data_IF_246421025088
#
_entry.id   IF_246421025088
#
_cell.length_a   1.000
_cell.length_b   1.000
_cell.length_c   1.000
_cell.angle_alpha   90.00
_cell.angle_beta   90.00
_cell.angle_gamma   90.00
#
_symmetry.space_group_name_H-M   'P 1'
#
loop_
_entity.id
_entity.type
_entity.pdbx_description
1 polymer ?
#
# COMPACT_ATOMS: atom_id res chain seq x y z
N UNK A 1 -7.67 8.15 -3.85
CA UNK A 1 -7.05 6.35 -3.87
C UNK A 1 -5.49 6.76 -4.20
N UNK A 2 -5.05 5.74 -2.71
CA UNK A 2 -3.42 5.83 -3.11
C UNK A 2 -3.53 3.98 -2.55
N UNK A 3 -2.05 3.76 -2.61
CA UNK A 3 -1.38 2.26 -2.27
C UNK A 3 -0.13 2.06 -1.88
N UNK A 4 0.42 1.06 -1.04
CA UNK A 4 1.76 0.93 -1.03
C UNK A 4 2.47 -0.31 -1.86
N UNK A 5 2.04 -1.25 -3.27
CA UNK A 5 2.16 -2.09 -4.19
C UNK A 5 2.74 -1.18 -5.31
N UNK A 6 2.76 0.16 -5.62
CA UNK A 6 3.00 1.03 -6.68
C UNK A 6 1.86 0.74 -8.02
N UNK A 7 2.36 1.19 -9.29
CA UNK A 7 1.87 0.44 -10.50
C UNK A 7 1.19 -0.30 -10.63
N UNK A 8 0.27 -0.03 -11.94
CA UNK A 8 -0.57 -1.44 -12.07
C UNK A 8 0.78 -3.11 -12.23
N UNK A 9 0.42 -3.88 -11.90
CA UNK A 9 1.87 -5.12 -12.27
C UNK A 9 0.92 -6.59 -11.90
N UNK A 10 0.82 -7.50 -12.97
CA UNK A 10 0.73 -8.59 -12.38
C UNK A 10 1.03 -9.27 -11.24
N UNK A 11 2.18 -9.06 -10.95
CA UNK A 11 2.94 -9.38 -9.96
C UNK A 11 3.18 -8.50 -8.68
N UNK A 12 3.24 -7.26 -8.78
CA UNK A 12 2.74 -6.52 -7.60
C UNK A 12 1.78 -5.88 -7.01
N UNK A 13 1.03 -5.20 -7.69
CA UNK A 13 -0.48 -4.60 -8.00
C UNK A 13 -1.09 -5.13 -8.54
N UNK A 14 -1.99 -6.19 -8.37
CA UNK A 14 -2.95 -6.42 -9.44
C UNK A 14 -4.29 -6.31 -9.43
N UNK A 15 -4.58 -5.52 -7.73
CA UNK A 15 -5.61 -5.10 -7.92
C UNK A 15 -5.91 -3.63 -7.76
N UNK A 16 -5.57 -2.78 -8.20
CA UNK A 16 -5.52 -1.26 -8.21
C UNK A 16 -6.47 -0.93 -9.24
N UNK A 17 -5.73 -1.34 -10.91
CA UNK A 17 -6.99 -1.06 -11.66
C UNK A 17 -8.58 -1.68 -11.59
N UNK A 18 -8.86 -2.81 -11.04
CA UNK A 18 -10.22 -3.54 -10.98
C UNK A 18 -11.10 -2.61 -9.91
N UNK A 19 -10.09 -1.81 -8.55
CA UNK A 19 -10.66 -1.22 -7.37
C UNK A 19 -11.32 0.01 -8.37
N UNK A 20 -10.28 0.80 -8.86
CA UNK A 20 -10.15 2.07 -9.51
C UNK A 20 -11.26 1.95 -10.54
N UNK A 21 -11.72 1.04 -11.06
CA UNK A 21 -12.94 1.02 -12.05
C UNK A 21 -14.20 0.77 -11.47
N UNK A 22 -14.49 -0.46 -10.44
CA UNK A 22 -14.97 -0.39 -9.83
C UNK A 22 -15.56 0.83 -9.13
N UNK A 23 -14.82 1.89 -8.59
CA UNK A 23 -15.34 2.97 -7.86
C UNK A 23 -16.05 3.90 -9.17
N UNK A 24 -14.96 4.00 -10.51
CA UNK A 24 -15.58 4.58 -11.48
C UNK A 24 -17.22 3.94 -11.62
N UNK A 25 -17.08 3.27 -11.94
CA UNK A 25 -18.73 2.37 -12.12
C UNK A 25 -19.38 2.54 -11.16
N UNK A 26 -19.01 2.92 -10.32
CA UNK A 26 -20.04 2.94 -8.76
C UNK A 26 -20.32 4.77 -8.69
N UNK A 27 -19.86 5.63 -9.96
CA UNK A 27 -19.95 7.03 -10.62
C UNK A 27 -19.15 7.92 -9.42
N UNK A 28 -18.23 7.43 -8.61
CA UNK A 28 -17.25 8.32 -7.76
C UNK A 28 -16.27 9.22 -8.92
N UNK A 29 -15.91 10.12 -8.43
CA UNK A 29 -15.17 11.09 -9.13
C UNK A 29 -13.74 10.78 -8.22
N UNK A 30 -12.79 9.47 -9.34
CA UNK A 30 -11.78 9.27 -8.63
C UNK A 30 -10.26 9.90 -9.26
N UNK A 31 -9.84 10.47 -8.57
CA UNK A 31 -8.44 10.90 -8.33
C UNK A 31 -7.25 9.72 -7.88
N UNK A 32 -5.90 9.18 -8.75
CA UNK A 32 -5.12 8.30 -7.93
C UNK A 32 -3.49 9.06 -8.29
N UNK A 33 -3.07 8.89 -6.66
CA UNK A 33 -1.96 8.87 -6.71
C UNK A 33 -0.76 7.51 -5.90
N UNK A 34 -0.15 7.69 -6.25
CA UNK A 34 0.49 6.32 -5.78
C UNK A 34 2.09 6.24 -6.00
N UNK A 35 3.08 5.55 -5.20
CA UNK A 35 4.25 5.59 -5.09
C UNK A 35 4.79 4.98 -6.71
N UNK A 36 6.04 5.47 -7.25
CA UNK A 36 6.27 4.89 -8.27
C UNK A 36 7.19 3.41 -8.31
N UNK A 37 6.93 2.74 -6.67
CA UNK A 37 7.82 1.67 -6.73
C UNK A 37 7.22 0.77 -5.42
N UNK A 38 7.05 -0.47 -5.29
CA UNK A 38 6.26 -1.31 -4.05
C UNK A 38 7.41 -0.33 -3.04
N UNK A 39 6.42 -0.02 -1.70
CA UNK A 39 6.89 0.29 -0.45
C UNK A 39 6.22 -0.54 1.03
N UNK A 40 6.04 -1.76 0.46
CA UNK A 40 6.01 -2.92 1.73
C UNK A 40 6.37 -2.83 2.89
N UNK A 41 6.21 -3.21 4.04
CA UNK A 41 6.96 -2.79 5.25
C UNK A 41 7.10 -1.49 5.75
N UNK A 42 6.57 -0.89 5.10
CA UNK A 42 7.28 0.80 5.67
C UNK A 42 6.35 1.56 6.89
N UNK A 43 5.16 1.05 7.07
CA UNK A 43 4.18 1.36 7.84
C UNK A 43 3.77 3.04 7.47
N UNK A 44 3.61 4.02 8.31
CA UNK A 44 3.07 5.57 8.28
C UNK A 44 4.63 6.41 8.40
N UNK A 45 5.14 6.42 7.27
CA UNK A 45 6.49 6.75 6.87
C UNK A 45 6.88 8.24 5.82
N UNK A 46 7.63 9.59 6.40
CA UNK A 46 7.61 10.35 5.16
C UNK A 46 8.88 10.32 4.66
N UNK A 47 9.87 10.31 3.91
CA UNK A 47 11.12 10.32 3.67
C UNK A 47 11.64 12.20 3.40
N UNK A 48 11.72 12.79 4.89
CA UNK A 48 12.36 13.95 4.49
C UNK A 48 13.25 14.76 3.59
N UNK A 49 14.62 14.24 3.55
CA UNK A 49 15.38 13.95 2.61
C UNK A 49 15.51 13.73 1.40
N UNK A 50 14.03 12.87 0.56
CA UNK A 50 13.89 12.66 -0.74
C UNK A 50 13.62 13.76 -1.20
N UNK A 51 14.01 14.06 -2.20
CA UNK A 51 12.74 14.71 -3.34
C UNK A 51 11.87 14.02 -4.05
N UNK A 52 10.52 14.37 -3.87
CA UNK A 52 9.18 13.73 -4.46
C UNK A 52 9.66 14.14 -5.87
N UNK A 53 9.02 13.77 -7.47
CA UNK A 53 8.55 13.90 -8.53
C UNK A 53 7.15 13.03 -8.63
N UNK A 54 5.98 14.24 -9.13
CA UNK A 54 5.11 13.76 -9.86
C UNK A 54 5.08 13.85 -11.38
N UNK A 55 4.63 12.57 -11.76
CA UNK A 55 4.73 12.25 -13.02
C UNK A 55 2.72 12.12 -13.40
N UNK A 56 2.26 12.52 -14.43
CA UNK A 56 1.25 12.30 -14.81
C UNK A 56 0.81 11.07 -16.01
N UNK A 57 0.44 9.98 -15.90
CA UNK A 57 0.44 8.88 -16.37
C UNK A 57 -1.10 8.44 -16.72
N UNK A 58 -1.31 8.42 -18.46
CA UNK A 58 -3.06 7.89 -18.53
C UNK A 58 -3.03 6.82 -17.88
N UNK A 59 -4.52 6.21 -17.66
CA UNK A 59 -4.27 4.93 -17.38
C UNK A 59 -3.69 3.76 -18.31
N UNK A 60 -4.04 4.10 -19.71
CA UNK A 60 -4.26 3.05 -20.87
C UNK A 60 -2.71 3.03 -21.19
N UNK A 61 -2.00 3.85 -20.67
CA UNK A 61 -0.25 3.86 -20.90
C UNK A 61 0.70 2.74 -19.66
N UNK A 62 -0.43 2.31 -18.85
CA UNK A 62 0.71 1.63 -17.74
C UNK A 62 0.62 0.26 -18.78
N UNK A 63 1.63 -0.77 -18.09
CA UNK A 63 2.07 -1.84 -18.81
C UNK A 63 2.16 -2.77 -17.44
N UNK A 64 1.92 -4.34 -18.01
CA UNK A 64 1.34 -4.91 -16.70
C UNK A 64 2.75 -5.30 -15.58
N UNK A 65 4.10 -4.74 -15.50
CA UNK A 65 4.92 -4.95 -15.28
C UNK A 65 5.25 -3.95 -14.15
N UNK A 66 4.50 -2.71 -13.78
CA UNK A 66 4.92 -1.52 -13.32
C UNK A 66 5.21 -0.51 -13.76
N UNK A 67 5.56 -0.64 -15.09
CA UNK A 67 5.97 0.29 -16.03
C UNK A 67 4.96 1.11 -16.90
N UNK A 68 5.11 2.14 -17.59
CA UNK A 68 4.40 2.51 -18.49
C UNK A 68 4.93 3.29 -19.64
N UNK A 69 4.35 3.41 -20.70
CA UNK A 69 4.85 4.16 -22.26
C UNK A 69 5.01 5.46 -21.92
N UNK A 70 6.41 5.57 -21.89
CA UNK A 70 6.06 7.44 -21.94
C UNK A 70 6.04 8.28 -22.77
N UNK A 71 6.26 7.36 -23.88
CA UNK A 71 5.51 7.80 -25.45
C UNK A 71 4.44 7.68 -25.81
N UNK A 72 3.58 7.65 -25.00
CA UNK A 72 2.24 7.22 -24.81
C UNK A 72 1.35 8.10 -25.36
N UNK A 73 0.99 8.78 -26.48
CA UNK A 73 0.07 9.87 -27.06
C UNK A 73 -1.35 9.23 -26.89
N UNK A 74 -2.07 9.76 -26.15
CA UNK A 74 -3.75 9.46 -26.45
C UNK A 74 -4.70 10.00 -27.30
N UNK A 75 -4.40 9.11 -28.35
CA UNK A 75 -4.99 9.29 -29.56
C UNK A 75 -5.98 10.15 -30.10
N UNK A 76 -5.77 11.30 -30.34
CA UNK A 76 -6.84 12.34 -30.81
C UNK A 76 -7.41 12.26 -32.20
N UNK A 77 -7.71 11.18 -32.57
CA UNK A 77 -8.45 10.63 -34.15
C UNK A 77 -9.80 10.30 -33.78
N UNK A 78 -10.35 11.69 -33.56
CA UNK A 78 -11.67 12.33 -34.18
C UNK A 78 -13.29 11.49 -33.32
N UNK A 79 -14.01 12.40 -32.33
CA UNK A 79 -15.02 12.96 -32.11
C UNK A 79 -15.13 14.25 -31.76
N UNK A 80 -16.25 14.88 -32.18
CA UNK A 80 -16.84 16.45 -31.81
C UNK A 80 -16.38 16.62 -30.10
N UNK A 81 -16.22 18.01 -29.67
CA UNK A 81 -15.78 18.24 -28.39
C UNK A 81 -16.31 17.67 -27.44
N UNK A 82 -17.92 17.41 -27.46
CA UNK A 82 -18.61 17.05 -26.61
C UNK A 82 -18.67 15.47 -26.03
N UNK A 83 -17.81 14.57 -27.41
CA UNK A 83 -17.41 13.54 -26.27
C UNK A 83 -15.91 12.79 -26.35
N UNK A 84 -15.21 13.98 -26.28
CA UNK A 84 -14.00 14.25 -26.06
C UNK A 84 -13.76 14.30 -24.48
N UNK A 85 -14.82 14.77 -23.96
CA UNK A 85 -14.69 15.50 -22.56
C UNK A 85 -15.26 14.59 -21.66
N UNK A 86 -15.92 13.52 -22.75
CA UNK A 86 -16.87 11.93 -21.95
C UNK A 86 -15.67 10.92 -21.51
N UNK A 87 -14.76 10.76 -22.49
CA UNK A 87 -13.79 9.41 -22.63
C UNK A 87 -12.43 9.98 -22.01
N UNK A 88 -11.93 10.39 -21.71
CA UNK A 88 -10.55 10.66 -20.78
C UNK A 88 -10.31 10.39 -19.27
N UNK A 89 -10.84 9.23 -19.03
CA UNK A 89 -10.43 8.66 -17.76
C UNK A 89 -9.07 9.72 -17.29
N UNK A 90 -8.82 10.50 -16.04
CA UNK A 90 -7.64 11.43 -15.79
C UNK A 90 -6.55 10.34 -15.51
N UNK A 91 -5.86 11.53 -15.80
CA UNK A 91 -4.49 10.63 -15.31
C UNK A 91 -4.33 10.44 -13.90
N UNK A 92 -3.18 9.51 -13.94
CA UNK A 92 -3.01 8.93 -12.36
C UNK A 92 -1.65 9.09 -12.35
N UNK A 93 -1.51 9.81 -10.99
CA UNK A 93 -0.04 10.31 -10.58
C UNK A 93 0.55 9.22 -10.40
N UNK A 94 2.06 9.42 -10.36
CA UNK A 94 3.05 8.21 -10.16
C UNK A 94 4.00 9.08 -9.71
N UNK A 95 4.26 8.70 -8.25
CA UNK A 95 5.31 9.86 -7.43
C UNK A 95 6.23 9.11 -6.85
N UNK A 96 7.95 9.43 -7.74
CA UNK A 96 9.09 8.93 -7.63
C UNK A 96 9.46 9.33 -6.15
N UNK A 97 9.96 8.38 -5.66
CA UNK A 97 10.38 8.52 -4.00
C UNK A 97 9.14 8.62 -2.82
N UNK A 98 8.31 8.63 -3.06
CA UNK A 98 6.64 8.60 -2.49
C UNK A 98 6.79 7.64 -1.66
N UNK A 99 6.29 7.64 -0.31
CA UNK A 99 5.55 6.68 0.46
C UNK A 99 4.27 6.48 0.32
N UNK A 100 3.53 6.13 0.82
CA UNK A 100 1.81 6.34 0.81
C UNK A 100 0.95 7.14 1.41
N UNK A 101 2.03 7.88 2.55
CA UNK A 101 1.63 8.53 3.77
C UNK A 101 1.99 10.52 2.64
N UNK A 102 3.28 10.16 1.69
CA UNK A 102 3.35 11.64 0.96
C UNK A 102 2.55 11.56 -0.26
N UNK A 103 1.69 10.54 -0.81
CA UNK A 103 1.31 10.63 -1.81
C UNK A 103 -0.27 10.52 -1.43
N UNK A 104 -0.98 10.55 -0.15
CA UNK A 104 -1.53 11.22 0.59
C UNK A 104 -1.96 12.75 0.61
N UNK A 105 -0.90 13.59 1.49
CA UNK A 105 -0.51 14.26 1.72
C UNK A 105 -0.67 15.10 0.21
N UNK A 106 0.43 15.19 -0.84
CA UNK A 106 -0.22 15.93 -2.02
C UNK A 106 -1.31 15.72 -3.18
N UNK A 107 -1.80 14.59 -2.83
CA UNK A 107 -3.16 14.02 -3.32
C UNK A 107 -4.18 14.77 -2.56
N UNK A 108 -4.17 15.32 -1.48
CA UNK A 108 -4.78 16.16 -0.39
C UNK A 108 -4.69 17.83 -0.92
N UNK A 109 -3.32 18.14 -1.58
CA UNK A 109 -3.31 19.37 -1.01
C UNK A 109 -2.62 20.20 -2.02
N UNK A 110 -2.09 19.42 -2.68
CA UNK A 110 -1.31 19.79 -4.31
C UNK A 110 -1.62 19.20 -5.59
N UNK A 111 -2.24 18.07 -5.37
CA UNK A 111 -2.28 17.13 -7.13
C UNK A 111 -3.28 17.53 -7.69
N UNK A 112 -4.55 18.06 -6.99
CA UNK A 112 -6.19 17.78 -7.32
C UNK A 112 -6.68 19.39 -7.58
N UNK A 113 -5.99 20.34 -7.64
CA UNK A 113 -6.39 21.45 -7.42
C UNK A 113 -7.64 21.97 -8.13
N UNK A 114 -7.41 20.87 -9.52
CA UNK A 114 -8.76 21.66 -9.87
C UNK A 114 -10.24 20.97 -10.01
N UNK A 115 -10.23 20.05 -9.08
CA UNK A 115 -11.85 19.24 -8.59
C UNK A 115 -11.80 19.70 -7.35
N UNK A 116 -13.49 19.12 -6.86
CA UNK A 116 -13.89 19.50 -5.69
C UNK A 116 -12.75 18.80 -4.73
N UNK A 117 -12.82 19.21 -3.64
CA UNK A 117 -12.44 18.56 -2.55
C UNK A 117 -12.52 17.11 -1.76
N UNK A 118 -11.12 16.67 -2.00
CA UNK A 118 -11.16 14.85 -1.51
C UNK A 118 -12.05 15.25 -0.20
N UNK A 119 -13.04 13.79 -0.28
CA UNK A 119 -13.88 13.64 0.80
C UNK A 119 -13.32 12.34 1.78
N UNK A 120 -13.04 11.62 0.58
CA UNK A 120 -12.20 9.93 1.60
C UNK A 120 -10.96 9.71 0.55
N UNK A 121 -10.02 9.18 1.73
CA UNK A 121 -8.90 8.39 1.01
C UNK A 121 -8.76 7.29 0.90
N UNK A 122 -9.12 6.14 -0.13
CA UNK A 122 -9.08 5.48 0.28
C UNK A 122 -7.54 4.59 -0.05
N UNK A 123 -6.73 3.82 0.63
CA UNK A 123 -5.67 3.38 0.34
C UNK A 123 -5.43 2.06 -0.17
N UNK A 124 -4.81 1.42 -1.16
CA UNK A 124 -5.00 0.07 -1.41
C UNK A 124 -5.86 -0.26 -2.92
N UNK A 125 -6.22 -1.05 -3.39
CA UNK A 125 -5.95 -2.82 -2.64
C UNK A 125 -4.82 -3.16 -2.32
N UNK A 126 -4.18 -3.24 -1.15
CA UNK A 126 -2.71 -4.20 -1.04
C UNK A 126 -2.79 -5.67 -1.58
N UNK A 127 -1.73 -6.30 -2.18
CA UNK A 127 -1.39 -7.34 -2.45
C UNK A 127 -1.39 -8.42 -1.05
N UNK A 128 -2.36 -8.55 -0.57
CA UNK A 128 -2.43 -9.48 0.82
C UNK A 128 -2.93 -9.00 2.00
N UNK A 129 -2.90 -9.20 3.19
CA UNK A 129 -3.93 -9.06 3.92
C UNK A 129 -2.81 -8.39 5.04
N UNK A 130 -3.56 -7.19 5.70
CA UNK A 130 -2.93 -6.28 6.66
C UNK A 130 -3.91 -6.75 7.88
N UNK A 131 -3.72 -7.64 8.43
CA UNK A 131 -4.74 -8.70 9.89
C UNK A 131 -3.59 -8.83 10.82
N UNK A 132 -4.06 -8.43 12.19
CA UNK A 132 -3.20 -8.78 13.03
C UNK A 132 -2.08 -7.03 13.70
N UNK A 133 -1.45 -6.87 14.62
CA UNK A 133 -1.00 -5.53 14.59
C UNK A 133 0.32 -5.63 14.42
N UNK A 134 1.10 -6.92 14.04
CA UNK A 134 2.26 -6.83 13.20
C UNK A 134 2.13 -6.58 11.87
N UNK A 135 1.25 -6.74 11.14
CA UNK A 135 0.69 -6.19 9.41
C UNK A 135 0.31 -4.87 9.62
N UNK A 136 -0.68 -4.58 10.72
CA UNK A 136 -0.98 -3.13 10.36
C UNK A 136 -0.01 -2.04 10.67
N UNK A 137 0.96 -2.26 11.80
CA UNK A 137 1.96 -1.52 12.37
C UNK A 137 3.39 -1.08 10.86
N UNK A 138 3.08 -2.18 10.32
CA UNK A 138 3.82 -2.52 8.98
C UNK A 138 3.72 -2.11 7.75
N UNK A 139 2.35 -2.03 7.65
CA UNK A 139 1.45 -1.70 6.44
C UNK A 139 1.85 0.04 5.73
N UNK A 140 2.34 -0.07 4.67
CA UNK A 140 1.77 1.34 3.81
C UNK A 140 1.05 1.45 3.72
N UNK A 141 -0.25 0.50 3.30
CA UNK A 141 -1.65 0.16 2.64
C UNK A 141 -2.49 1.61 4.40
N UNK A 142 -2.41 0.41 5.16
CA UNK A 142 -2.81 1.26 6.75
C UNK A 142 -2.33 2.91 6.98
N UNK A 143 -0.55 3.06 6.49
CA UNK A 143 -0.11 4.16 6.76
C UNK A 143 -0.97 5.33 6.17
N UNK A 144 -1.29 4.66 4.59
CA UNK A 144 -2.01 5.88 4.22
C UNK A 144 -3.83 6.50 4.26
N UNK A 145 -3.94 5.07 4.81
CA UNK A 145 -5.48 6.00 5.67
C UNK A 145 -5.17 6.37 7.14
N UNK A 146 -3.87 6.44 7.57
CA UNK A 146 -3.35 7.10 8.79
C UNK A 146 -3.13 7.82 7.92
N UNK A 147 -2.90 8.72 7.53
CA UNK A 147 -1.97 10.12 7.10
C UNK A 147 -3.43 10.75 6.56
N UNK A 148 -4.38 10.02 5.77
CA UNK A 148 -5.50 10.36 6.21
C UNK A 148 -5.72 11.08 7.22
N UNK A 149 -6.53 10.10 8.52
CA UNK A 149 -7.07 10.23 9.41
C UNK A 149 -6.67 11.84 10.15
N UNK A 150 -5.10 12.34 9.95
CA UNK A 150 -4.17 12.99 10.57
C UNK A 150 -4.29 13.98 9.93
N UNK A 151 -4.74 14.06 8.61
CA UNK A 151 -4.66 15.30 7.81
C UNK A 151 -6.61 15.83 7.92
N UNK A 152 -7.58 15.11 9.13
CA UNK A 152 -8.74 15.72 9.24
C UNK A 152 -9.47 15.00 7.89
N UNK A 153 -9.15 13.92 7.48
CA UNK A 153 -9.53 13.10 6.69
C UNK A 153 -10.38 11.95 6.36
N UNK A 154 -11.31 11.68 5.92
CA UNK A 154 -11.94 10.06 6.40
C UNK A 154 -10.62 9.46 5.11
N UNK A 155 -10.04 8.15 6.38
CA UNK A 155 -9.14 6.83 5.54
C UNK A 155 -9.90 5.64 5.47
N UNK A 156 -9.92 4.99 4.66
CA UNK A 156 -10.11 3.42 4.52
C UNK A 156 -8.90 2.92 3.87
N UNK A 157 -8.32 1.91 4.47
CA UNK A 157 -7.22 0.80 4.63
C UNK A 157 -8.14 -0.38 3.05
N UNK A 158 -7.73 -0.52 2.36
CA UNK A 158 -8.16 -1.95 1.94
C UNK A 158 -7.29 -3.11 1.92
N UNK A 159 -7.12 -4.20 1.99
CA UNK A 159 -6.61 -5.34 2.00
C UNK A 159 -7.18 -6.77 0.97
N UNK A 160 -6.81 -7.12 -0.19
CA UNK A 160 -7.39 -8.30 -0.87
C UNK A 160 -6.51 -9.31 -0.75
N UNK A 161 -6.93 -10.45 0.36
CA UNK A 161 -5.97 -11.67 1.36
C UNK A 161 -5.54 -12.68 0.84
N UNK A 162 -5.06 -12.31 -0.42
CA UNK A 162 -3.96 -13.38 -1.11
C UNK A 162 -2.87 -12.63 -1.78
N UNK A 163 -1.66 -13.53 -1.52
CA UNK A 163 -0.80 -13.22 -2.26
C UNK A 163 0.11 -14.61 -3.54
N UNK A 164 -1.19 -14.74 -3.92
CA UNK A 164 -1.18 -16.04 -5.03
C UNK A 164 -2.51 -15.32 -6.02
N UNK A 165 -1.45 -15.36 -7.08
CA UNK A 165 -2.55 -15.31 -8.66
C UNK A 165 -4.04 -15.55 -8.05
N UNK A 166 -5.29 -14.39 -8.86
CA UNK A 166 -6.16 -14.26 -8.59
C UNK A 166 -6.83 -14.80 -10.04
N UNK A 167 -7.84 -15.47 -10.25
CA UNK A 167 -8.88 -15.45 -11.56
C UNK A 167 -9.47 -13.47 -11.38
N UNK A 168 -9.90 -12.84 -12.52
CA UNK A 168 -10.25 -11.92 -12.61
C UNK A 168 -11.66 -12.01 -11.97
N UNK A 169 -12.54 -12.73 -12.27
CA UNK A 169 -13.57 -12.97 -11.88
C UNK A 169 -13.89 -12.99 -10.10
N UNK A 170 -12.54 -13.30 -9.29
CA UNK A 170 -12.27 -13.29 -7.76
C UNK A 170 -12.22 -12.23 -7.90
N UNK A 171 -11.10 -11.19 -8.45
CA UNK A 171 -10.40 -10.11 -7.90
C UNK A 171 -12.02 -9.09 -8.21
N UNK A 172 -12.68 -9.08 -9.36
CA UNK A 172 -13.57 -7.98 -9.33
C UNK A 172 -14.67 -8.37 -8.55
N UNK A 173 -15.11 -9.66 -8.17
CA UNK A 173 -16.11 -9.72 -6.87
C UNK A 173 -15.73 -9.12 -5.61
N UNK A 174 -14.46 -8.93 -5.15
CA UNK A 174 -13.58 -7.99 -4.16
C UNK A 174 -13.79 -6.88 -4.31
N UNK A 175 -13.49 -6.54 -5.83
CA UNK A 175 -13.36 -4.90 -5.84
C UNK A 175 -14.84 -4.41 -5.57
N UNK A 176 -16.22 -5.05 -6.40
CA UNK A 176 -17.18 -4.61 -6.02
C UNK A 176 -17.93 -4.70 -4.34
N UNK A 177 -17.53 -5.72 -3.41
CA UNK A 177 -17.87 -5.99 -1.88
C UNK A 177 -16.96 -4.95 -1.64
N UNK A 178 -15.45 -3.95 -2.00
CA UNK A 178 -14.64 -2.74 -1.21
C UNK A 178 -15.95 -1.67 -1.81
N UNK A 179 -16.28 -1.44 -2.63
CA UNK A 179 -17.08 -0.76 -2.99
C UNK A 179 -18.65 -0.41 -2.09
N UNK A 180 -19.14 -1.72 -2.54
CA UNK A 180 -20.24 -1.50 -1.28
C UNK A 180 -19.72 -0.89 0.37
N UNK A 181 -18.72 -1.80 0.61
CA UNK A 181 -18.61 -1.12 2.31
C UNK A 181 -18.57 0.02 2.63
N UNK A 182 -17.30 0.59 1.60
CA UNK A 182 -16.64 1.80 1.21
C UNK A 182 -18.40 2.56 2.06
N UNK A 183 -18.80 2.35 0.10
CA UNK A 183 -19.65 3.63 0.41
C UNK A 183 -21.01 3.44 2.08
N UNK A 184 -21.26 2.50 2.16
CA UNK A 184 -21.86 2.05 3.48
C UNK A 184 -21.49 2.47 4.54
N UNK A 185 -20.20 2.73 5.17
CA UNK A 185 -19.02 3.42 5.60
C UNK A 185 -19.38 5.01 5.87
N UNK A 186 -19.33 5.29 4.69
CA UNK A 186 -18.93 6.57 4.25
C UNK A 186 -19.94 7.26 4.91
N UNK A 187 -21.50 6.49 4.61
CA UNK A 187 -22.74 6.74 5.19
C UNK A 187 -22.96 6.37 6.69
N UNK A 188 -22.39 5.58 7.42
CA UNK A 188 -22.69 5.31 8.34
C UNK A 188 -21.56 5.40 9.38
N UNK A 189 -20.69 6.62 9.21
CA UNK A 189 -19.52 6.60 9.63
C UNK A 189 -19.78 7.06 10.87
N UNK A 190 -18.98 6.45 11.76
CA UNK A 190 -19.24 6.31 13.69
C UNK A 190 -17.89 7.29 13.97
N UNK A 191 -18.34 8.64 14.71
CA UNK A 191 -17.72 9.58 15.59
C UNK A 191 -16.14 9.56 15.73
N UNK A 192 -16.47 8.26 16.72
CA UNK A 192 -15.30 8.00 17.68
C UNK A 192 -13.96 7.01 16.30
N UNK A 193 -14.71 6.59 15.03
CA UNK A 193 -13.53 6.14 14.16
C UNK A 193 -12.93 7.09 13.25
N UNK A 194 -11.47 7.14 13.77
CA UNK A 194 -10.83 8.03 12.50
C UNK A 194 -9.96 7.85 11.14
N UNK A 195 -10.52 6.00 10.96
CA UNK A 195 -10.03 5.04 9.86
C UNK A 195 -10.64 3.25 10.40
N UNK A 196 -10.66 3.19 8.75
CA UNK A 196 -10.86 1.84 8.58
C UNK A 196 -10.49 0.98 7.91
N UNK A 197 -10.02 -0.50 8.49
CA UNK A 197 -9.16 -1.27 7.91
C UNK A 197 -9.92 -2.84 7.75
N UNK A 198 -9.90 -3.02 6.31
CA UNK A 198 -10.54 -3.48 5.78
C UNK A 198 -9.88 -4.82 5.13
N UNK A 199 -10.20 -5.82 5.43
CA UNK A 199 -9.11 -7.80 4.77
C UNK A 199 -10.74 -7.75 4.56
N UNK A 200 -10.18 -8.14 3.05
CA UNK A 200 -11.07 -8.96 1.88
C UNK A 200 -10.56 -10.59 1.66
N UNK A 201 -11.10 -11.76 1.74
CA UNK A 201 -11.00 -12.91 1.67
C UNK A 201 -10.79 -13.03 -0.13
N UNK A 202 -10.08 -13.44 -0.79
CA UNK A 202 -10.24 -13.72 -2.37
C UNK A 202 -10.72 -14.90 -2.40
N UNK A 203 -12.00 -14.91 -2.61
CA UNK A 203 -13.13 -15.65 -2.57
C UNK A 203 -13.92 -15.40 -4.26
N UNK A 204 -14.64 -16.21 -4.81
CA UNK A 204 -15.63 -16.15 -5.78
C UNK A 204 -16.93 -15.48 -5.25
N UNK A 205 -17.76 -16.48 -3.93
CA UNK A 205 -18.65 -16.06 -3.24
C UNK A 205 -18.73 -14.93 -2.37
N UNK A 206 -17.90 -14.19 -2.66
CA UNK A 206 -16.88 -13.22 -1.59
C UNK A 206 -18.20 -12.32 -0.82
N UNK A 207 -18.68 -11.70 -2.00
CA UNK A 207 -20.46 -10.63 -1.86
C UNK A 207 -21.14 -11.09 -1.46
N UNK A 208 -21.54 -12.51 -1.18
CA UNK A 208 -22.42 -13.04 -0.25
C UNK A 208 -21.97 -13.43 1.02
N UNK A 209 -20.87 -13.11 1.12
CA UNK A 209 -19.98 -13.87 2.82
C UNK A 209 -20.32 -12.84 3.87
N UNK A 210 -20.53 -13.25 5.28
CA UNK A 210 -20.72 -12.34 6.36
C UNK A 210 -19.28 -10.60 6.32
N UNK A 211 -19.96 -10.19 6.61
CA UNK A 211 -18.98 -8.32 6.33
C UNK A 211 -19.13 -8.49 7.91
N UNK A 212 -18.25 -8.27 8.84
CA UNK A 212 -18.05 -8.26 10.45
C UNK A 212 -17.53 -7.43 11.03
N UNK A 213 -17.44 -6.48 11.40
CA UNK A 213 -16.58 -5.58 12.44
C UNK A 213 -15.85 -6.79 13.40
N UNK A 214 -14.46 -6.10 13.32
CA UNK A 214 -13.67 -7.21 14.14
C UNK A 214 -12.60 -6.18 15.00
N UNK A 215 -12.35 -7.06 16.34
CA UNK A 215 -11.11 -5.96 16.87
C UNK A 215 -9.34 -6.70 16.30
N UNK A 216 -8.46 -5.90 16.30
CA UNK A 216 -7.29 -6.34 15.50
C UNK A 216 -6.68 -7.49 16.36
N UNK A 217 -6.24 -8.52 16.08
CA UNK A 217 -5.40 -9.53 16.72
C UNK A 217 -4.19 -9.17 17.37
N UNK A 218 -3.67 -9.04 18.41
CA UNK A 218 -2.12 -8.51 18.94
C UNK A 218 -1.18 -9.54 18.26
N UNK A 219 -0.47 -9.39 18.33
CA UNK A 219 1.11 -10.33 17.69
C UNK A 219 2.43 -9.37 18.43
N UNK A 220 3.21 -10.77 18.43
CA UNK A 220 4.46 -10.26 19.68
C UNK A 220 5.57 -11.28 19.19
N UNK A 221 6.75 -10.62 18.89
CA UNK A 221 7.64 -11.48 18.36
C UNK A 221 8.24 -13.04 19.56
N UNK A 222 7.89 -14.11 19.57
CA UNK A 222 7.97 -15.26 20.24
C UNK A 222 10.19 -15.32 19.87
N UNK A 223 10.28 -15.88 18.48
CA UNK A 223 11.42 -15.75 18.29
C UNK A 223 11.43 -15.63 16.56
N UNK A 224 12.74 -14.73 16.19
CA UNK A 224 13.08 -14.83 15.26
C UNK A 224 13.66 -12.94 14.93
N UNK A 225 14.29 -13.49 13.53
CA UNK A 225 14.82 -12.23 13.23
C UNK A 225 14.18 -11.97 11.88
N UNK A 226 14.28 -10.46 11.47
CA UNK A 226 13.58 -10.38 10.13
C UNK A 226 14.69 -10.48 9.42
N UNK A 227 15.80 -10.32 9.24
CA UNK A 227 17.27 -10.56 9.21
C UNK A 227 18.17 -11.28 9.46
N UNK A 228 18.53 -12.29 8.76
CA UNK A 228 20.07 -13.33 8.52
C UNK A 228 21.09 -12.58 8.52
N UNK A 229 22.29 -12.93 8.86
CA UNK A 229 23.48 -12.54 8.73
C UNK A 229 23.97 -13.47 7.38
N UNK A 230 24.70 -12.74 6.44
CA UNK A 230 25.01 -12.95 4.83
C UNK A 230 26.46 -12.68 5.15
N UNK A 231 27.36 -13.97 4.90
CA UNK A 231 29.26 -14.16 4.48
C UNK A 231 29.33 -14.21 3.45
N UNK A 232 30.58 -13.00 2.63
CA UNK A 232 31.10 -13.36 1.56
C UNK A 232 30.06 -12.06 0.19
N UNK A 233 30.43 -12.89 -1.06
CA UNK A 233 29.57 -12.45 -2.44
C UNK A 233 28.17 -12.56 -2.28
N UNK A 234 27.42 -12.95 -1.51
CA UNK A 234 26.31 -12.89 -1.38
C UNK A 234 25.76 -11.72 -0.52
N UNK A 235 26.15 -10.55 -0.34
CA UNK A 235 25.47 -9.50 0.20
C UNK A 235 24.71 -8.73 -0.51
N UNK A 236 23.62 -8.43 -0.43
CA UNK A 236 23.57 -7.73 -1.50
C UNK A 236 23.60 -6.07 -1.43
N UNK A 237 23.67 -5.15 -2.51
CA UNK A 237 24.38 -4.41 -2.69
C UNK A 237 24.38 -3.33 -1.23
N UNK A 238 25.40 -2.83 -1.25
CA UNK A 238 25.44 -1.56 -0.10
C UNK A 238 24.79 -0.20 -0.62
N UNK A 239 23.71 0.20 -0.31
CA UNK A 239 23.33 1.09 -0.53
C UNK A 239 23.74 2.58 0.39
N UNK A 240 24.90 3.03 -0.24
CA UNK A 240 25.71 4.24 0.31
C UNK A 240 24.35 5.08 0.45
N UNK A 241 24.29 6.23 1.73
CA UNK A 241 23.96 7.02 1.99
C UNK A 241 24.63 8.21 1.29
N UNK A 242 24.02 8.54 0.16
CA UNK A 242 24.33 10.18 -0.19
C UNK A 242 25.24 10.14 -1.90
N UNK A 243 24.65 9.09 -2.54
CA UNK A 243 24.09 9.30 -3.82
C UNK A 243 22.87 9.29 -4.94
N UNK A 244 22.84 10.62 -4.98
CA UNK A 244 21.49 10.89 -5.98
C UNK A 244 20.97 9.69 -6.73
N UNK A 245 19.94 9.38 -6.54
CA UNK A 245 19.36 7.74 -7.25
C UNK A 245 19.19 8.49 -8.76
N UNK A 246 20.39 8.36 -9.56
CA UNK A 246 19.78 8.02 -11.14
C UNK A 246 19.53 6.71 -11.24
N UNK A 247 17.85 6.51 -11.45
CA UNK A 247 17.73 4.94 -12.37
C UNK A 247 18.54 3.63 -11.65
N UNK A 248 18.26 2.93 -11.12
CA UNK A 248 18.00 1.38 -11.14
C UNK A 248 16.80 0.84 -11.82
N UNK A 249 16.65 0.82 -13.66
CA UNK A 249 15.88 0.11 -14.03
C UNK A 249 16.53 -1.44 -13.77
N UNK A 250 16.27 -2.46 -13.83
CA UNK A 250 16.54 -3.58 -14.14
C UNK A 250 17.32 -4.02 -15.46
N UNK A 251 18.41 -4.20 -15.50
CA UNK A 251 18.94 -4.91 -16.78
C UNK A 251 20.61 -4.19 -16.65
N UNK A 252 21.90 -4.97 -16.51
CA UNK A 252 22.72 -5.28 -16.45
C UNK A 252 23.70 -6.54 -16.96
N UNK A 253 23.64 -6.59 -18.11
CA UNK A 253 25.01 -7.86 -18.88
C UNK A 253 26.09 -7.14 -18.08
N UNK A 254 27.13 -8.57 -18.38
CA UNK A 254 27.75 -8.73 -17.64
C UNK A 254 28.86 -7.52 -18.25
N UNK A 255 29.42 -6.85 -17.37
CA UNK A 255 30.93 -5.98 -18.01
C UNK A 255 31.50 -6.30 -16.48
N UNK A 256 32.49 -7.19 -16.58
CA UNK A 256 33.46 -7.24 -15.55
C UNK A 256 34.30 -5.73 -15.56
N UNK A 257 34.13 -4.95 -14.74
CA UNK A 257 34.83 -3.97 -14.23
C UNK A 257 36.46 -4.68 -13.45
N UNK A 258 37.35 -5.10 -13.98
CA UNK A 258 38.25 -5.45 -13.23
C UNK A 258 38.94 -3.74 -12.97
N UNK A 259 38.79 -3.82 -11.91
CA UNK A 259 39.57 -3.03 -10.94
C UNK A 259 41.20 -3.56 -10.30
N UNK A 260 41.94 -2.71 -10.63
CA UNK A 260 43.53 -3.38 -10.55
C UNK A 260 43.28 -2.72 -9.18
N UNK A 261 44.12 -3.96 -8.46
CA UNK A 261 44.78 -3.48 -7.05
C UNK A 261 45.04 -1.77 -6.14
N UNK A 262 44.37 -1.67 -5.55
CA UNK A 262 44.80 -1.01 -4.43
C UNK A 262 43.29 -0.81 -3.49
N UNK A 263 44.54 -1.05 -2.19
CA UNK A 263 44.13 -1.68 -1.03
C UNK A 263 43.34 -0.26 -0.45
N UNK A 264 42.08 -0.44 0.14
CA UNK A 264 40.84 0.22 0.62
C UNK A 264 41.44 -0.04 2.32
N UNK A 265 41.89 0.25 3.33
CA UNK A 265 41.95 -0.27 4.43
C UNK A 265 40.69 0.10 5.39
N UNK A 266 39.52 0.30 5.30
CA UNK A 266 38.20 0.44 6.11
C UNK A 266 38.87 -0.66 7.57
N UNK A 267 39.45 0.22 8.47
CA UNK A 267 39.75 -0.26 9.84
C UNK A 267 38.79 -0.97 11.07
N UNK A 268 37.34 -0.77 9.80
CA UNK A 268 35.88 -1.57 10.71
C UNK A 268 35.28 -2.67 10.69
N UNK A 269 34.94 -2.89 11.72
CA UNK A 269 33.98 -4.58 11.78
C UNK A 269 33.20 -4.27 11.01
N UNK A 270 33.00 -4.50 9.52
CA UNK A 270 31.88 -5.04 9.05
C UNK A 270 30.86 -6.33 8.80
N UNK A 271 29.53 -6.37 8.86
CA UNK A 271 28.50 -7.36 8.75
C UNK A 271 27.10 -7.20 8.24
N UNK A 272 26.83 -7.89 6.99
CA UNK A 272 26.05 -7.59 6.26
C UNK A 272 24.66 -8.76 6.62
N UNK A 273 23.51 -7.77 6.48
CA UNK A 273 22.51 -8.77 6.91
C UNK A 273 21.52 -8.92 5.33
N UNK A 274 20.58 -9.67 5.22
CA UNK A 274 19.57 -9.40 4.49
C UNK A 274 18.14 -9.33 5.18
N UNK A 275 16.97 -8.90 4.31
CA UNK A 275 15.98 -9.48 4.94
C UNK A 275 15.71 -10.87 4.61
N UNK A 276 15.37 -11.83 5.76
CA UNK A 276 15.12 -13.09 5.56
C UNK A 276 13.99 -13.41 6.92
N UNK A 277 12.95 -13.09 7.06
CA UNK A 277 12.00 -13.24 7.61
C UNK A 277 11.46 -14.63 7.68
N UNK A 278 11.70 -15.33 9.01
CA UNK A 278 10.68 -16.91 9.01
C UNK A 278 9.42 -16.27 9.53
N UNK A 279 8.86 -16.68 8.98
CA UNK A 279 6.78 -15.87 9.54
C UNK A 279 6.27 -17.37 9.80
N UNK A 280 6.84 -18.25 9.96
CA UNK A 280 6.25 -19.65 10.31
C UNK A 280 5.40 -19.56 11.41
N UNK A 281 5.81 -19.39 12.88
CA UNK A 281 5.22 -19.35 14.10
C UNK A 281 4.31 -17.94 13.49
N UNK A 282 4.14 -16.82 12.66
CA UNK A 282 3.99 -15.83 12.70
C UNK A 282 1.90 -16.76 11.94
N UNK A 283 2.51 -17.36 10.76
CA UNK A 283 1.30 -17.86 10.31
C UNK A 283 0.52 -18.76 10.96
N UNK A 284 1.39 -19.75 11.78
CA UNK A 284 0.57 -20.72 12.95
C UNK A 284 -0.39 -19.53 14.00
N UNK A 285 0.53 -18.61 14.59
CA UNK A 285 -0.46 -17.75 15.09
C UNK A 285 -1.52 -17.05 14.90
N UNK A 286 -1.42 -16.48 13.59
CA UNK A 286 -2.42 -16.42 12.67
C UNK A 286 -3.66 -17.13 12.85
N UNK A 287 -3.39 -18.12 12.53
CA UNK A 287 -4.31 -19.73 11.93
C UNK A 287 -4.65 -19.59 13.18
N UNK A 288 -4.19 -19.89 14.48
CA UNK A 288 -4.90 -20.63 16.19
C UNK A 288 -5.72 -18.90 16.60
N UNK A 289 -5.51 -18.04 15.56
CA UNK A 289 -6.58 -16.75 16.43
C UNK A 289 -8.11 -17.02 16.55
N UNK A 290 -8.54 -16.30 17.43
CA UNK A 290 -9.77 -16.28 18.11
C UNK A 290 -10.77 -15.57 17.58
N UNK A 291 -12.14 -15.73 17.66
CA UNK A 291 -13.53 -15.45 17.14
C UNK A 291 -13.45 -13.84 17.55
N UNK A 292 -13.87 -13.30 16.40
CA UNK A 292 -13.85 -11.79 16.58
C UNK A 292 -12.69 -10.82 16.11
N UNK A 293 -11.72 -11.87 15.71
CA UNK A 293 -10.30 -10.76 15.89
C UNK A 293 -10.36 -10.74 14.07
N UNK A 294 -9.62 -9.55 13.29
CA UNK A 294 -9.29 -9.64 12.32
C UNK A 294 -9.21 -10.72 11.30
N UNK A 295 -7.86 -11.20 11.82
CA UNK A 295 -7.26 -12.36 11.32
C UNK A 295 -8.28 -13.78 11.09
N UNK A 296 -8.88 -14.14 12.31
CA UNK A 296 -9.38 -15.03 12.48
C UNK A 296 -11.00 -14.73 11.22
N UNK A 297 -11.52 -14.00 11.09
CA UNK A 297 -12.71 -13.87 10.22
C UNK A 297 -12.20 -13.72 8.89
N UNK A 298 -11.13 -13.06 8.40
CA UNK A 298 -10.35 -13.02 7.19
C UNK A 298 -10.17 -14.52 6.77
N UNK A 299 -9.37 -15.65 7.43
CA UNK A 299 -8.81 -16.66 7.80
C UNK A 299 -9.54 -17.64 7.47
N UNK A 300 -10.89 -17.29 7.83
CA UNK A 300 -12.60 -17.92 7.89
C UNK A 300 -13.06 -17.70 6.66
N UNK A 301 -12.82 -17.16 6.03
CA UNK A 301 -13.25 -16.81 4.65
C UNK A 301 -14.42 -15.06 4.80
N UNK A 302 -14.80 -15.00 5.91
CA UNK A 302 -15.47 -13.84 6.03
C UNK A 302 -14.67 -12.32 5.73
N UNK A 303 -15.62 -11.40 5.51
CA UNK A 303 -15.11 -9.70 5.21
C UNK A 303 -14.57 -9.22 6.92
N UNK A 304 -13.49 -8.50 7.11
CA UNK A 304 -12.98 -8.00 8.28
C UNK A 304 -13.22 -6.45 8.09
N UNK A 305 -13.91 -5.81 8.97
CA UNK A 305 -13.77 -4.28 8.95
C UNK A 305 -13.29 -4.30 10.47
N UNK A 306 -12.26 -3.34 10.78
CA UNK A 306 -11.48 -3.12 11.81
C UNK A 306 -11.97 -1.28 11.97
N UNK A 307 -12.75 -0.71 12.97
CA UNK A 307 -12.59 0.43 13.50
C UNK A 307 -11.01 0.67 14.28
N UNK A 308 -10.70 1.81 14.01
CA UNK A 308 -9.19 2.57 14.19
C UNK A 308 -9.29 3.84 14.39
N UNK A 309 -8.39 4.19 15.45
CA UNK A 309 -8.11 5.74 15.91
C UNK A 309 -6.43 5.67 14.95
N UNK A 310 -6.00 6.77 14.67
CA UNK A 310 -4.92 7.04 13.86
C UNK A 310 -3.78 8.00 15.45
N UNK A 311 -3.65 7.24 16.24
CA UNK A 311 -3.11 7.54 17.69
C UNK A 311 -1.54 6.11 18.26
N UNK A 312 -1.15 6.76 19.10
CA UNK A 312 -0.41 6.24 20.17
C UNK A 312 -1.13 6.37 21.30
N UNK A 313 -2.44 5.79 21.49
CA UNK A 313 -3.13 6.15 22.86
C UNK A 313 -1.82 5.49 24.00
N UNK A 314 -1.77 6.98 24.82
CA UNK A 314 -1.36 6.55 26.16
C UNK A 314 -2.11 5.49 26.93
N UNK A 315 -1.16 4.73 27.82
CA UNK A 315 -1.69 3.62 28.88
C UNK A 315 -2.61 4.68 29.90
N UNK A 316 -4.06 4.66 30.34
CA UNK A 316 -4.85 5.34 31.19
C UNK A 316 -4.51 4.94 32.32
N UNK A 317 -4.70 5.82 33.30
CA UNK A 317 -4.39 5.59 34.51
C UNK A 317 -2.56 6.18 34.86
N UNK A 318 -1.50 6.23 33.69
CA UNK A 318 0.05 6.96 33.96
C UNK A 318 -0.46 8.31 33.73
N UNK A 319 -0.79 9.08 34.31
CA UNK A 319 -1.05 10.45 34.43
C UNK A 319 -0.38 11.05 35.73
N UNK A 320 0.34 12.19 35.31
CA UNK A 320 1.27 12.87 36.40
C UNK A 320 2.51 12.72 36.87
N UNK A 321 3.20 12.56 37.65
CA UNK A 321 4.46 12.46 37.23
C UNK A 321 5.06 11.23 38.08
N UNK A 322 6.24 11.05 37.06
CA UNK A 322 6.97 9.42 38.03
C UNK A 322 7.50 10.07 38.86
N UNK A 323 7.10 9.28 40.28
CA UNK A 323 7.75 8.79 41.50
C UNK A 323 8.31 8.13 41.15
N UNK A 324 9.54 8.16 41.49
CA UNK A 324 10.79 7.46 41.81
C UNK A 324 11.16 6.08 43.05
#
# INVERSE_FOLDING_TARGET
VVNDDGPPSRRLSPYIHPLVNALQDAGHLVSVAIPAASRSWIGKAHLIEASLKATYVPPAAFRNDGTWDETFESSSTSTTPDEESQRKSPDWVVIRNGTPASCVQLGLFNLFTDRDPIDLVISGPNHGRNASTIYNLSSGTVGGALEAATCGKRGIAVSFGSKDEQPMDVICAAARLAVRIVHHLVENWDERVELYNLNIPMQLDVETRPVLYTRTLPYYWNKGCLYAEVSGDKAPPVLMNGATNGIANGETNGVSKTTPNGINPTHFRERDFKWSAELSEMKAALQASEEGTDAHTVLNGSTSVTPLCANFWYVPGLEGPLVL
#
